data_IF_750499684699
#
_entry.id   IF_750499684699
#
_cell.length_a   1.000
_cell.length_b   1.000
_cell.length_c   1.000
_cell.angle_alpha   90.00
_cell.angle_beta   90.00
_cell.angle_gamma   90.00
#
_symmetry.space_group_name_H-M   'P 1'
#
loop_
_entity.id
_entity.type
_entity.pdbx_description
1 polymer ?
#
# COMPACT_ATOMS: atom_id res chain seq x y z
N UNK A 1 -46.86 40.38 -19.59
CA UNK A 1 -45.44 39.73 -20.24
C UNK A 1 -45.12 38.78 -18.67
N UNK A 2 -45.31 37.62 -18.26
CA UNK A 2 -45.27 36.75 -17.53
C UNK A 2 -43.97 35.33 -17.56
N UNK A 3 -42.71 35.71 -18.14
CA UNK A 3 -42.31 34.42 -17.65
C UNK A 3 -40.37 35.00 -17.22
N UNK A 4 -40.39 34.12 -16.07
CA UNK A 4 -38.90 33.99 -15.35
C UNK A 4 -38.64 33.52 -14.72
N UNK A 5 -39.60 32.33 -13.46
CA UNK A 5 -39.75 32.42 -12.53
C UNK A 5 -38.68 30.72 -12.23
N UNK A 6 -39.43 29.78 -13.17
CA UNK A 6 -39.00 28.37 -13.16
C UNK A 6 -37.69 28.22 -13.88
N UNK A 7 -36.96 28.56 -14.51
CA UNK A 7 -35.64 28.17 -15.18
C UNK A 7 -34.68 28.79 -14.15
N UNK A 8 -34.41 29.46 -13.22
CA UNK A 8 -33.74 29.84 -12.93
C UNK A 8 -33.64 29.21 -11.49
N UNK A 9 -34.20 28.62 -10.92
CA UNK A 9 -33.94 27.20 -10.20
C UNK A 9 -33.66 26.47 -10.52
N UNK A 10 -34.06 25.73 -11.15
CA UNK A 10 -33.25 24.46 -12.21
C UNK A 10 -31.85 24.51 -12.21
N UNK A 11 -31.42 26.13 -12.41
CA UNK A 11 -29.93 26.26 -12.67
C UNK A 11 -29.27 25.66 -11.53
N UNK A 12 -30.04 26.83 -10.47
CA UNK A 12 -29.62 26.78 -9.14
C UNK A 12 -29.31 25.00 -7.87
N UNK A 13 -30.51 24.19 -8.43
CA UNK A 13 -30.63 23.27 -7.93
C UNK A 13 -29.43 22.15 -8.81
N UNK A 14 -29.26 22.41 -9.81
CA UNK A 14 -27.95 21.56 -10.79
C UNK A 14 -26.43 21.92 -9.95
N UNK A 15 -26.40 23.40 -10.34
CA UNK A 15 -24.54 23.92 -9.47
C UNK A 15 -24.65 23.56 -7.99
N UNK A 16 -25.94 23.19 -7.42
CA UNK A 16 -25.46 22.91 -5.63
C UNK A 16 -25.09 21.53 -5.35
N UNK A 17 -26.07 20.65 -6.31
CA UNK A 17 -25.55 19.56 -6.59
C UNK A 17 -23.96 19.17 -6.91
N UNK A 18 -23.57 19.41 -7.79
CA UNK A 18 -22.62 19.87 -8.69
C UNK A 18 -21.14 19.83 -7.52
N UNK A 19 -21.27 20.90 -7.12
CA UNK A 19 -20.42 21.54 -6.02
C UNK A 19 -20.50 20.42 -4.33
N UNK A 20 -21.08 20.20 -4.02
CA UNK A 20 -21.26 18.91 -2.72
C UNK A 20 -21.11 17.51 -3.47
N UNK A 21 -21.14 17.36 -4.34
CA UNK A 21 -20.52 16.03 -5.38
C UNK A 21 -18.80 15.96 -4.97
N UNK A 22 -18.41 17.24 -5.67
CA UNK A 22 -16.97 17.62 -5.63
C UNK A 22 -16.34 17.20 -4.45
N UNK A 23 -16.94 18.02 -3.55
CA UNK A 23 -16.53 18.38 -2.04
C UNK A 23 -16.13 17.04 -1.24
N UNK A 24 -17.38 16.37 -1.44
CA UNK A 24 -17.33 15.02 -1.07
C UNK A 24 -16.51 13.98 -1.67
N UNK A 25 -15.69 14.23 -2.53
CA UNK A 25 -14.50 13.55 -3.10
C UNK A 25 -13.49 13.73 -3.24
N UNK A 26 -13.43 15.07 -2.49
CA UNK A 26 -11.90 15.55 -2.37
C UNK A 26 -11.58 15.38 -0.66
N UNK A 27 -12.20 14.82 -0.32
CA UNK A 27 -12.32 14.59 1.45
C UNK A 27 -11.95 13.10 1.70
N UNK A 28 -11.87 12.11 0.84
CA UNK A 28 -11.48 11.32 0.79
C UNK A 28 -10.61 10.59 0.50
N UNK A 29 -9.44 11.72 0.11
CA UNK A 29 -7.98 11.76 -0.54
C UNK A 29 -7.04 12.08 0.22
N UNK A 30 -7.32 12.25 1.11
CA UNK A 30 -5.96 12.28 1.84
C UNK A 30 -5.56 11.09 2.94
N UNK A 31 -4.50 10.49 2.60
CA UNK A 31 -3.73 9.17 3.36
C UNK A 31 -3.98 8.13 2.15
N UNK A 32 -4.68 7.87 1.19
CA UNK A 32 -4.80 6.68 0.60
C UNK A 32 -2.91 6.17 -0.09
N UNK A 33 -2.41 5.45 1.08
CA UNK A 33 -0.81 5.14 0.76
C UNK A 33 -0.98 4.05 -0.41
N UNK A 34 -0.72 4.31 -1.49
CA UNK A 34 -0.67 2.70 -2.36
C UNK A 34 0.31 1.90 -2.05
N UNK A 35 -0.52 0.63 -2.35
CA UNK A 35 0.29 -0.67 -2.03
C UNK A 35 1.85 -0.54 -3.05
N UNK A 36 2.47 -1.33 -2.69
CA UNK A 36 3.66 -1.33 -3.53
C UNK A 36 3.68 -1.94 -4.64
N UNK A 37 3.84 -1.86 -5.93
CA UNK A 37 3.87 -2.60 -6.83
C UNK A 37 4.75 -3.21 -7.29
N UNK A 38 4.91 -4.61 -8.09
CA UNK A 38 5.30 -5.29 -8.53
C UNK A 38 7.03 -4.55 -9.10
N UNK A 39 6.90 -3.57 -9.92
CA UNK A 39 8.44 -3.47 -10.33
C UNK A 39 9.47 -2.75 -8.79
N UNK A 40 8.53 -1.49 -8.47
CA UNK A 40 8.97 -0.90 -6.85
C UNK A 40 9.54 -2.28 -6.36
N UNK A 41 8.70 -3.44 -5.80
CA UNK A 41 9.14 -4.48 -4.77
C UNK A 41 10.51 -5.02 -5.82
N UNK A 42 10.75 -5.14 -6.97
CA UNK A 42 11.95 -5.80 -7.46
C UNK A 42 13.26 -4.68 -6.97
N UNK A 43 13.03 -3.73 -7.96
CA UNK A 43 13.74 -2.79 -7.80
C UNK A 43 14.33 -2.75 -5.72
N UNK A 44 13.64 -2.68 -5.19
CA UNK A 44 13.68 -2.95 -3.61
C UNK A 44 15.10 -3.95 -3.04
N UNK A 45 14.57 -5.63 -3.95
CA UNK A 45 15.52 -6.43 -3.82
C UNK A 45 16.39 -6.63 -4.23
N UNK A 46 16.92 -5.91 -5.47
CA UNK A 46 18.16 -5.54 -6.51
C UNK A 46 18.84 -4.82 -5.41
N UNK A 47 18.26 -3.18 -4.80
CA UNK A 47 18.91 -2.68 -4.04
C UNK A 47 19.81 -3.14 -3.03
N UNK A 48 18.85 -4.56 -2.52
CA UNK A 48 18.99 -5.24 -1.24
C UNK A 48 20.36 -6.30 -1.81
N UNK A 49 20.48 -6.84 -3.00
CA UNK A 49 22.06 -7.38 -2.86
C UNK A 49 22.85 -7.00 -3.61
N UNK A 50 22.76 -5.69 -3.69
CA UNK A 50 23.55 -5.14 -4.56
C UNK A 50 24.49 -4.22 -3.36
N UNK A 51 24.11 -4.02 -2.12
CA UNK A 51 24.01 -3.16 -0.72
C UNK A 51 24.34 -4.63 0.12
N UNK A 52 25.15 -4.83 0.16
CA UNK A 52 26.10 -5.85 0.76
C UNK A 52 24.99 -6.47 2.10
N UNK A 53 24.61 -7.45 1.61
CA UNK A 53 23.12 -8.09 2.28
C UNK A 53 23.49 -8.20 3.95
N UNK A 54 24.93 -8.03 4.30
CA UNK A 54 25.24 -8.36 5.78
C UNK A 54 24.88 -7.01 6.40
N UNK A 55 24.93 -5.95 5.47
CA UNK A 55 24.81 -3.92 6.55
C UNK A 55 23.79 -3.87 6.37
N UNK A 56 22.77 -3.99 5.26
CA UNK A 56 21.13 -3.61 5.67
C UNK A 56 20.60 -4.64 6.47
N UNK A 57 19.98 -3.30 7.24
CA UNK A 57 19.35 -4.45 8.72
C UNK A 57 17.89 -4.94 8.20
N UNK A 58 18.25 -6.16 7.80
CA UNK A 58 17.04 -7.11 7.47
C UNK A 58 16.71 -7.13 9.09
N UNK A 59 17.01 -6.75 10.36
CA UNK A 59 17.10 -7.39 11.65
C UNK A 59 15.79 -8.42 11.33
N UNK A 60 16.37 -9.32 11.92
CA UNK A 60 15.33 -10.70 11.76
C UNK A 60 14.23 -10.88 12.41
N UNK A 61 13.26 -10.15 12.78
CA UNK A 61 12.35 -10.65 13.54
C UNK A 61 11.79 -11.83 13.00
N UNK A 62 11.46 -12.93 14.10
CA UNK A 62 10.91 -13.94 14.07
C UNK A 62 9.01 -13.42 14.13
N UNK A 63 8.88 -13.59 13.03
CA UNK A 63 6.99 -13.08 12.57
C UNK A 63 6.43 -15.24 13.53
N UNK A 64 5.64 -14.84 14.19
CA UNK A 64 4.69 -16.15 14.55
C UNK A 64 4.07 -16.14 13.92
N UNK A 65 3.77 -16.26 12.38
CA UNK A 65 3.25 -16.69 11.41
C UNK A 65 3.65 -17.19 10.38
N UNK A 66 3.54 -18.44 9.21
CA UNK A 66 3.94 -18.78 7.86
C UNK A 66 4.41 -17.69 7.02
N UNK A 67 5.29 -18.23 6.09
CA UNK A 67 5.55 -16.51 5.21
C UNK A 67 3.97 -16.41 4.03
N UNK A 68 3.26 -17.31 4.06
CA UNK A 68 2.29 -17.34 3.35
C UNK A 68 0.88 -16.73 4.07
N UNK A 69 1.16 -16.81 4.97
CA UNK A 69 0.06 -15.93 6.06
C UNK A 69 0.48 -13.99 6.25
N UNK A 70 1.74 -14.31 6.32
CA UNK A 70 2.36 -13.03 6.28
C UNK A 70 2.24 -12.13 5.17
N UNK A 71 2.31 -12.71 3.84
CA UNK A 71 1.74 -11.90 2.65
C UNK A 71 0.39 -11.81 2.27
N UNK A 72 -0.36 -12.71 2.85
CA UNK A 72 -1.33 -12.52 2.59
C UNK A 72 -2.26 -10.74 3.76
N UNK A 73 -1.81 -10.93 5.03
CA UNK A 73 -1.81 -10.01 6.02
C UNK A 73 -1.42 -8.49 5.23
N UNK A 74 -0.36 -8.53 4.18
CA UNK A 74 0.30 -7.27 3.78
C UNK A 74 -0.43 -6.82 2.64
N UNK A 75 -1.18 -7.97 1.90
CA UNK A 75 -2.33 -7.90 0.91
C UNK A 75 -3.76 -7.26 1.23
N UNK A 76 -3.92 -7.65 2.59
CA UNK A 76 -5.14 -7.09 3.24
C UNK A 76 -5.09 -6.13 3.83
N UNK A 77 -3.63 -5.37 4.90
CA UNK A 77 -3.47 -4.29 4.91
C UNK A 77 -3.29 -2.84 3.22
N UNK A 78 -3.53 -3.41 2.28
CA UNK A 78 -3.03 -2.93 1.45
C UNK A 78 -1.52 -2.52 1.03
N UNK A 79 -0.63 -2.80 1.72
CA UNK A 79 0.44 -2.94 1.35
C UNK A 79 1.28 -3.36 0.47
N UNK A 80 0.91 -4.49 -0.24
CA UNK A 80 1.42 -4.98 -1.36
C UNK A 80 0.41 -5.88 -2.16
N UNK A 81 0.63 -5.68 -3.13
CA UNK A 81 -0.35 -5.98 -4.21
C UNK A 81 -0.08 -7.95 -4.46
N UNK A 82 -1.02 -8.41 -4.64
CA UNK A 82 -1.04 -10.19 -4.90
C UNK A 82 0.02 -10.50 -6.16
N UNK A 83 0.24 -9.76 -7.13
CA UNK A 83 1.58 -10.24 -7.90
C UNK A 83 2.66 -9.64 -7.21
N UNK A 84 3.06 -8.41 -6.41
CA UNK A 84 3.92 -8.60 -5.04
C UNK A 84 4.37 -9.85 -4.60
N UNK A 85 2.95 -10.16 -3.85
CA UNK A 85 3.23 -11.72 -3.32
C UNK A 85 3.32 -13.10 -3.81
N UNK A 86 3.19 -13.18 -4.77
CA UNK A 86 3.79 -14.07 -5.92
C UNK A 86 4.62 -14.31 -6.17
N UNK A 87 5.38 -13.05 -6.43
CA UNK A 87 7.00 -12.48 -6.63
C UNK A 87 8.26 -13.47 -5.64
N UNK A 88 7.48 -12.80 -4.58
CA UNK A 88 8.15 -12.34 -3.03
C UNK A 88 8.43 -14.29 -2.72
N UNK A 89 7.08 -14.88 -2.93
CA UNK A 89 7.47 -16.18 -2.65
C UNK A 89 8.14 -16.72 -3.64
N UNK A 90 8.05 -16.87 -5.20
CA UNK A 90 9.08 -17.53 -5.94
C UNK A 90 10.43 -17.13 -5.87
N UNK A 91 10.69 -16.07 -5.37
CA UNK A 91 12.02 -15.28 -5.39
C UNK A 91 12.53 -15.50 -4.00
N UNK A 92 11.85 -16.09 -3.11
CA UNK A 92 12.41 -15.96 -1.40
C UNK A 92 12.47 -14.57 -1.06
N UNK A 93 11.32 -13.53 -1.13
CA UNK A 93 11.73 -12.22 -0.81
C UNK A 93 10.82 -11.97 0.27
N UNK A 94 10.36 -10.92 1.36
CA UNK A 94 9.94 -10.54 2.11
C UNK A 94 9.79 -8.91 2.76
N UNK A 95 8.34 -8.31 2.22
CA UNK A 95 8.38 -6.96 1.77
C UNK A 95 8.51 -6.57 3.58
N UNK A 96 9.19 -5.58 3.94
CA UNK A 96 9.68 -5.69 5.48
C UNK A 96 9.04 -3.87 5.66
N UNK A 97 8.56 -4.05 6.85
CA UNK A 97 7.52 -2.99 7.65
C UNK A 97 8.37 -2.10 8.48
N UNK A 98 8.54 -0.64 7.68
CA UNK A 98 9.03 0.49 8.91
C UNK A 98 8.10 1.65 9.38
N UNK A 99 8.15 2.11 10.39
CA UNK A 99 7.04 2.60 11.16
C UNK A 99 7.16 3.89 10.74
N UNK A 100 6.49 4.84 10.39
CA UNK A 100 6.75 5.85 10.07
C UNK A 100 5.56 7.03 10.67
N UNK A 101 6.60 7.73 11.86
CA UNK A 101 5.61 8.69 12.25
C UNK A 101 5.19 9.81 12.36
N UNK A 102 5.53 10.71 10.96
CA UNK A 102 5.03 11.54 10.18
C UNK A 102 3.83 11.38 9.79
N UNK A 103 3.71 9.77 9.42
CA UNK A 103 2.37 9.63 8.20
C UNK A 103 1.63 9.14 9.56
N UNK A 104 2.19 8.08 10.87
CA UNK A 104 1.66 7.09 11.80
C UNK A 104 1.08 5.86 10.98
N UNK A 105 2.09 5.20 10.03
CA UNK A 105 1.81 4.28 9.44
C UNK A 105 2.81 3.44 9.31
N UNK A 106 2.54 1.94 9.36
CA UNK A 106 3.56 1.01 8.72
C UNK A 106 3.29 1.07 7.11
N UNK A 107 4.73 0.67 6.43
CA UNK A 107 4.68 0.97 4.71
C UNK A 107 5.93 -0.16 5.01
N UNK A 108 5.83 -0.22 3.51
CA UNK A 108 7.25 -1.13 3.25
C UNK A 108 8.38 -0.25 2.75
N UNK A 109 9.19 -0.35 3.41
CA UNK A 109 10.58 0.44 3.53
C UNK A 109 11.58 -0.65 2.36
N UNK A 110 11.22 -1.61 3.03
CA UNK A 110 12.49 -2.71 2.03
C UNK A 110 12.16 -3.97 2.01
N UNK A 111 13.03 -4.77 0.89
CA UNK A 111 12.43 -6.31 0.73
C UNK A 111 13.64 -6.95 1.34
N UNK A 112 13.62 -7.83 1.95
CA UNK A 112 14.72 -8.90 2.72
C UNK A 112 14.43 -10.00 2.02
N UNK A 113 15.96 -10.94 2.34
CA UNK A 113 15.72 -12.14 1.50
C UNK A 113 15.33 -13.26 2.83
N UNK A 114 14.53 -14.28 3.01
CA UNK A 114 13.62 -15.04 3.72
C UNK A 114 14.88 -16.02 4.04
N UNK A 115 14.90 -15.91 5.79
CA UNK A 115 15.46 -17.05 6.18
C UNK A 115 14.69 -18.01 7.27
N UNK A 116 15.39 -19.32 7.25
CA UNK A 116 15.08 -20.36 7.84
C UNK A 116 14.28 -20.08 9.28
N UNK A 117 14.29 -18.93 10.13
CA UNK A 117 13.98 -18.48 11.32
C UNK A 117 12.80 -17.22 11.13
N UNK A 118 13.30 -16.88 10.33
CA UNK A 118 11.85 -15.61 9.72
C UNK A 118 10.66 -15.67 10.11
N UNK A 119 9.62 -17.05 9.29
CA UNK A 119 9.05 -16.96 9.57
C UNK A 119 8.82 -18.49 10.29
N UNK A 120 7.36 -19.45 11.17
CA UNK A 120 7.31 -20.43 11.70
C UNK A 120 7.18 -21.62 9.94
N UNK A 121 6.67 -21.22 8.93
CA UNK A 121 7.28 -22.00 7.99
C UNK A 121 7.32 -21.66 6.67
N UNK A 122 8.20 -21.48 5.27
CA UNK A 122 8.09 -21.03 4.57
C UNK A 122 7.28 -20.98 3.15
N UNK A 123 6.76 -23.04 3.74
CA UNK A 123 5.69 -22.97 2.49
C UNK A 123 4.42 -22.73 2.13
#
# INVERSE_FOLDING_TARGET
>A
MKFKGKALKSLIDTQIKSIILSSVLMLISSSAYSAVTLSEFIQMSEQFDQANPDYIICYHPRYNMSFSEYLNELIDMGKITQPVAGWAKSQGYYPYLGYFFETSSWEVVLSCRVRPYTFTSIN
#
